data_IF_163544554389
#
_entry.id   IF_163544554389
#
_cell.length_a   1.000
_cell.length_b   1.000
_cell.length_c   1.000
_cell.angle_alpha   90.00
_cell.angle_beta   90.00
_cell.angle_gamma   90.00
#
_symmetry.space_group_name_H-M   'P 1'
#
loop_
_entity.id
_entity.type
_entity.pdbx_description
1 polymer ?
#
# COMPACT_ATOMS: atom_id res chain seq x y z
N UNK A 1 -1.47 5.34 -18.47
CA UNK A 1 -2.49 5.74 -16.76
C UNK A 1 -0.83 5.54 -15.56
N UNK A 2 -0.44 6.30 -14.91
CA UNK A 2 0.74 6.06 -14.04
C UNK A 2 0.51 5.83 -13.10
N UNK A 3 1.68 5.42 -11.56
CA UNK A 3 1.54 5.01 -10.39
C UNK A 3 0.31 5.58 -9.27
N UNK A 4 0.08 7.09 -10.00
CA UNK A 4 -0.03 7.53 -8.79
C UNK A 4 -2.15 7.34 -9.19
N UNK A 5 -2.57 7.51 -10.28
CA UNK A 5 -4.00 6.74 -10.42
C UNK A 5 -4.66 5.53 -9.77
N UNK A 6 -3.49 4.55 -10.37
CA UNK A 6 -3.84 3.05 -9.73
C UNK A 6 -3.65 3.35 -8.35
N UNK A 7 -2.41 3.80 -7.61
CA UNK A 7 -2.25 3.80 -6.01
C UNK A 7 -4.23 4.24 -5.63
N UNK A 8 -4.61 5.54 -5.96
CA UNK A 8 -5.92 6.28 -5.90
C UNK A 8 -7.08 5.28 -5.88
N UNK A 9 -7.11 4.62 -7.33
CA UNK A 9 -7.98 3.74 -7.49
C UNK A 9 -8.34 2.42 -6.69
N UNK A 10 -7.31 2.17 -5.52
CA UNK A 10 -6.91 0.77 -4.65
C UNK A 10 -8.09 1.55 -3.64
N UNK A 11 -8.84 2.78 -3.29
CA UNK A 11 -9.95 3.36 -2.20
C UNK A 11 -9.53 2.84 -1.19
N UNK A 12 -10.20 2.46 -0.09
CA UNK A 12 -9.33 2.45 1.45
C UNK A 12 -9.40 0.87 1.39
N UNK A 13 -9.19 -0.04 0.54
CA UNK A 13 -8.92 -1.48 0.42
C UNK A 13 -6.84 -1.06 1.11
N UNK A 14 -7.03 -2.14 1.97
CA UNK A 14 -5.92 -2.92 2.63
C UNK A 14 -4.74 -3.34 1.11
N UNK A 15 -3.60 -3.18 1.44
CA UNK A 15 -2.76 -3.70 0.15
C UNK A 15 -1.93 -4.51 1.18
N UNK A 16 -1.47 -5.75 0.41
CA UNK A 16 -0.96 -6.72 1.11
C UNK A 16 -0.07 -6.94 0.04
N UNK A 17 0.84 -7.70 0.37
CA UNK A 17 2.29 -8.17 -0.73
C UNK A 17 2.60 -9.79 -0.10
N UNK A 18 1.68 -10.38 -0.67
CA UNK A 18 1.45 -12.04 -0.44
C UNK A 18 2.49 -12.93 -0.56
N UNK A 19 3.54 -13.50 -0.06
CA UNK A 19 4.72 -13.70 -0.37
C UNK A 19 5.33 -14.44 1.18
N UNK A 20 5.61 -15.49 0.77
CA UNK A 20 6.61 -16.47 2.27
C UNK A 20 7.91 -16.31 1.86
N UNK A 21 8.54 -15.38 1.29
CA UNK A 21 9.98 -14.99 0.92
C UNK A 21 10.33 -14.10 2.08
N UNK A 22 9.27 -12.78 2.11
CA UNK A 22 9.90 -12.05 2.66
C UNK A 22 8.98 -11.37 4.05
N UNK A 23 9.03 -11.78 5.27
CA UNK A 23 7.77 -11.59 6.18
C UNK A 23 8.49 -10.29 6.53
N UNK A 24 8.98 -8.93 6.62
CA UNK A 24 9.53 -7.74 6.36
C UNK A 24 8.68 -6.83 5.77
N UNK A 25 8.73 -6.85 4.40
CA UNK A 25 7.89 -6.18 3.30
C UNK A 25 6.60 -7.03 3.16
N UNK A 26 6.28 -8.00 3.30
CA UNK A 26 5.12 -9.09 2.93
C UNK A 26 4.09 -9.40 3.84
N UNK A 27 3.62 -10.57 3.61
CA UNK A 27 2.59 -11.00 4.61
C UNK A 27 3.16 -12.58 5.17
N UNK A 28 4.46 -12.59 4.76
CA UNK A 28 4.76 -13.83 5.03
C UNK A 28 4.31 -15.45 4.39
N UNK A 29 3.13 -14.91 3.91
CA UNK A 29 2.20 -15.75 2.77
C UNK A 29 0.94 -16.77 4.04
N UNK A 30 1.34 -16.25 5.19
CA UNK A 30 0.50 -16.69 6.35
C UNK A 30 -0.73 -15.57 6.87
N UNK A 31 0.09 -14.42 6.71
CA UNK A 31 -0.28 -13.27 6.92
C UNK A 31 0.44 -12.71 8.56
N UNK A 32 1.26 -13.51 8.63
CA UNK A 32 1.90 -13.04 10.05
C UNK A 32 3.39 -12.03 9.72
N UNK A 33 3.67 -11.83 8.49
CA UNK A 33 4.44 -10.79 8.13
C UNK A 33 3.58 -9.23 8.44
N UNK A 34 4.92 -7.99 8.62
CA UNK A 34 4.71 -6.94 8.91
C UNK A 34 4.09 -6.29 7.63
N UNK A 35 4.51 -6.76 5.88
CA UNK A 35 3.54 -6.08 5.32
C UNK A 35 3.89 -4.57 5.04
N UNK A 36 5.51 -4.22 5.14
CA UNK A 36 5.53 -2.77 5.28
C UNK A 36 5.70 -2.25 4.11
N UNK A 37 5.51 -2.86 2.65
CA UNK A 37 5.23 -2.37 1.80
C UNK A 37 3.57 -2.27 1.35
N UNK A 38 2.97 -2.59 1.87
CA UNK A 38 1.37 -1.97 1.70
C UNK A 38 1.05 -1.01 2.36
N UNK A 39 1.65 -1.04 3.59
CA UNK A 39 1.62 0.41 4.56
C UNK A 39 2.42 1.60 4.27
N UNK A 40 3.34 1.07 3.62
CA UNK A 40 4.02 2.64 2.87
C UNK A 40 3.65 2.86 1.48
N UNK A 41 2.43 2.02 0.80
CA UNK A 41 1.97 2.70 0.06
C UNK A 41 0.57 3.48 0.15
N UNK A 42 -0.11 2.57 1.31
CA UNK A 42 -1.02 3.37 1.79
C UNK A 42 -1.24 4.56 2.66
N UNK A 43 0.17 4.64 2.91
CA UNK A 43 0.54 6.14 3.75
C UNK A 43 0.78 6.86 2.56
N UNK A 44 1.88 6.70 1.64
CA UNK A 44 1.39 7.37 0.31
C UNK A 44 0.30 7.70 -0.26
N UNK A 45 -0.32 7.13 -0.37
CA UNK A 45 -1.97 6.90 -0.92
C UNK A 45 -2.83 8.25 -0.15
N UNK A 46 -2.93 8.29 1.42
CA UNK A 46 -3.02 9.04 2.25
C UNK A 46 -2.43 10.23 1.90
N UNK A 47 -1.25 10.62 1.75
CA UNK A 47 -0.67 11.85 1.29
C UNK A 47 -1.16 12.56 -0.25
N UNK A 48 -0.70 11.71 -0.86
CA UNK A 48 -1.34 12.06 -2.39
C UNK A 48 -2.90 12.87 -2.38
N UNK A 49 -3.86 11.79 -1.53
CA UNK A 49 -5.53 12.51 -1.23
C UNK A 49 -5.39 13.98 -0.38
N UNK A 50 -4.62 14.11 0.60
CA UNK A 50 -4.56 15.09 1.25
C UNK A 50 -4.08 16.70 0.19
N UNK A 51 -2.79 16.32 -0.57
CA UNK A 51 -2.17 17.36 -1.18
C UNK A 51 -3.42 17.91 -2.23
N UNK A 52 -3.94 16.56 -2.92
CA UNK A 52 -5.47 16.88 -3.79
C UNK A 52 -6.39 17.97 -3.06
N UNK A 53 -6.52 17.79 -1.90
CA UNK A 53 -7.30 18.97 -1.21
C UNK A 53 -6.76 20.50 -1.39
N UNK A 54 -5.78 20.38 -1.52
CA UNK A 54 -4.94 22.43 -1.83
C UNK A 54 -4.59 22.29 -3.01
N UNK A 55 -4.69 21.16 -4.34
CA UNK A 55 -4.43 21.87 -5.74
C UNK A 55 -6.07 22.49 -6.17
#
# INVERSE_FOLDING_TARGET
EGPKKYLLSTGDRELVEHTTRDSFWGDGGDGTGANQLGKGLMRIRTQLREWARFD
#
